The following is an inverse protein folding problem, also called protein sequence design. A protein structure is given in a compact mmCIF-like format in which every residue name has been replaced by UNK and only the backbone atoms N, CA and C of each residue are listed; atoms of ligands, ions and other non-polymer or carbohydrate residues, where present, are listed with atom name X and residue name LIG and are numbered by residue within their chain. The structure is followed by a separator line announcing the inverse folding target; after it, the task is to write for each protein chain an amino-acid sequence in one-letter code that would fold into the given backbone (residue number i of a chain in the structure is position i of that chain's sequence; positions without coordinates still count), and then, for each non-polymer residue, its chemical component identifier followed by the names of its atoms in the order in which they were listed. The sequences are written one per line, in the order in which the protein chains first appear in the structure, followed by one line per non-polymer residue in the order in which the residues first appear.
data_IF_420330206944
#
_entry.id   IF_420330206944
#
_cell.length_a   1.000
_cell.length_b   1.000
_cell.length_c   1.000
_cell.angle_alpha   90.00
_cell.angle_beta   90.00
_cell.angle_gamma   90.00
#
_symmetry.space_group_name_H-M   'P 1'
#
loop_
_entity.id
_entity.type
_entity.pdbx_description
1 polymer ?
#
# COMPACT_ATOMS: atom_id res chain seq x y z
N UNK A 1 -25.33 -8.45 -37.73
CA UNK A 1 -24.31 -7.17 -38.02
C UNK A 1 -22.84 -7.76 -37.30
N UNK A 2 -21.68 -6.94 -38.30
CA UNK A 2 -20.51 -7.42 -37.96
C UNK A 2 -19.76 -6.84 -37.37
N UNK A 3 -19.64 -7.10 -35.76
CA UNK A 3 -18.72 -6.92 -35.06
C UNK A 3 -17.72 -6.09 -35.32
N UNK A 4 -17.40 -5.29 -36.04
CA UNK A 4 -16.21 -4.02 -36.23
C UNK A 4 -15.87 -3.56 -34.89
N UNK A 5 -14.93 -4.58 -33.90
CA UNK A 5 -13.88 -3.83 -33.51
C UNK A 5 -12.64 -2.61 -33.99
N UNK A 6 -12.45 -1.53 -32.96
CA UNK A 6 -12.03 -0.88 -33.84
C UNK A 6 -10.35 -0.88 -32.78
N UNK A 7 -9.46 -0.55 -34.00
CA UNK A 7 -7.99 -0.37 -33.72
C UNK A 7 -7.60 0.20 -33.03
N UNK A 8 -6.97 0.25 -31.88
CA UNK A 8 -6.67 1.66 -31.04
C UNK A 8 -4.91 1.28 -31.74
N UNK A 9 -3.40 2.18 -31.71
CA UNK A 9 -2.70 2.19 -31.59
C UNK A 9 -1.86 3.11 -30.68
N UNK A 10 -1.34 2.98 -29.59
CA UNK A 10 -0.73 3.78 -28.68
C UNK A 10 1.17 3.53 -28.61
N UNK A 11 1.45 4.53 -28.98
CA UNK A 11 3.06 4.91 -28.85
C UNK A 11 3.36 4.66 -27.26
N UNK A 12 4.42 3.88 -27.12
CA UNK A 12 4.79 4.13 -25.63
C UNK A 12 6.43 3.64 -25.35
N UNK A 13 7.25 3.84 -24.05
CA UNK A 13 8.15 3.45 -23.95
C UNK A 13 8.76 2.16 -23.49
N UNK A 14 9.80 1.48 -24.34
CA UNK A 14 9.98 0.06 -24.23
C UNK A 14 9.58 -0.55 -22.68
N UNK A 15 10.37 0.23 -21.91
CA UNK A 15 9.96 -0.05 -20.58
C UNK A 15 8.52 0.05 -19.69
N UNK A 16 7.72 0.74 -20.08
CA UNK A 16 6.29 1.12 -20.02
C UNK A 16 5.91 -0.58 -20.71
N UNK A 17 6.04 -0.83 -21.89
CA UNK A 17 5.79 -2.50 -22.58
C UNK A 17 5.84 -3.01 -21.97
N UNK A 18 7.06 -2.67 -21.56
CA UNK A 18 7.71 -4.60 -20.70
C UNK A 18 6.78 -4.49 -19.42
N UNK A 19 6.91 -3.21 -18.64
CA UNK A 19 5.71 -3.27 -17.32
C UNK A 19 4.14 -3.92 -17.83
N UNK A 20 3.93 -3.36 -18.82
CA UNK A 20 2.09 -3.64 -19.29
C UNK A 20 2.22 -5.36 -19.86
N UNK A 21 3.36 -5.86 -20.15
CA UNK A 21 3.18 -7.32 -20.27
C UNK A 21 3.11 -8.34 -19.13
N UNK A 22 4.43 -7.65 -18.09
CA UNK A 22 4.35 -8.19 -16.68
C UNK A 22 3.23 -8.08 -16.01
N UNK A 23 2.13 -7.01 -15.81
CA UNK A 23 1.21 -7.10 -15.02
C UNK A 23 -0.34 -7.49 -15.88
N UNK A 24 -0.21 -7.86 -16.98
CA UNK A 24 -0.75 -8.75 -18.20
C UNK A 24 -1.10 -9.63 -17.28
N UNK A 25 0.62 -10.08 -17.69
CA UNK A 25 0.88 -11.91 -17.25
C UNK A 25 0.35 -12.32 -15.47
N UNK A 26 0.67 -11.20 -14.54
CA UNK A 26 0.04 -11.11 -13.10
C UNK A 26 -1.52 -11.27 -13.18
N UNK A 27 -2.14 -10.78 -13.98
CA UNK A 27 -3.14 -10.90 -13.99
C UNK A 27 -3.68 -12.04 -14.80
N UNK A 28 -2.58 -12.96 -15.33
CA UNK A 28 -3.24 -13.97 -16.26
C UNK A 28 -4.33 -13.92 -17.75
N UNK A 29 -3.86 -12.24 -18.22
CA UNK A 29 -4.62 -12.14 -19.19
C UNK A 29 -3.72 -11.80 -20.24
N UNK A 30 -4.16 -11.24 -21.15
CA UNK A 30 -3.51 -10.69 -22.62
C UNK A 30 -3.14 -8.97 -22.11
N UNK A 31 -1.86 -8.20 -22.49
CA UNK A 31 -2.25 -7.25 -22.67
C UNK A 31 -3.46 -5.90 -23.21
N UNK A 32 -3.88 -6.52 -24.09
CA UNK A 32 -5.24 -5.79 -24.26
C UNK A 32 -6.34 -6.32 -23.64
N UNK A 33 -6.27 -7.03 -23.45
CA UNK A 33 -8.01 -7.43 -22.28
C UNK A 33 -7.15 -6.77 -21.04
N UNK A 34 -6.13 -7.09 -20.43
CA UNK A 34 -5.28 -6.13 -19.30
C UNK A 34 -6.20 -4.43 -19.34
N UNK A 35 -5.41 -3.84 -20.55
CA UNK A 35 -5.67 -2.66 -21.21
C UNK A 35 -7.36 -2.09 -20.79
N UNK A 36 -8.59 -3.19 -22.01
CA UNK A 36 -9.54 -2.82 -21.95
C UNK A 36 -10.11 -2.87 -20.46
N UNK A 37 -9.87 -4.17 -19.43
CA UNK A 37 -10.61 -4.09 -18.29
C UNK A 37 -10.31 -2.51 -17.18
N UNK A 38 -8.99 -2.66 -17.70
CA UNK A 38 -9.01 -1.35 -16.73
C UNK A 38 -9.43 0.24 -17.06
N UNK A 39 -9.63 0.14 -18.32
CA UNK A 39 -10.17 1.60 -19.00
C UNK A 39 -11.47 1.42 -18.73
N UNK A 40 -12.29 0.19 -19.09
CA UNK A 40 -13.54 -0.16 -19.42
C UNK A 40 -14.17 0.32 -17.35
N UNK A 41 -13.47 -0.49 -17.00
CA UNK A 41 -14.12 -0.36 -15.49
C UNK A 41 -13.51 0.25 -14.10
N UNK A 42 -12.54 1.23 -14.66
CA UNK A 42 -11.84 2.37 -13.69
C UNK A 42 -11.62 1.44 -12.56
N UNK A 43 -11.16 1.91 -11.26
CA UNK A 43 -11.16 1.49 -10.10
C UNK A 43 -12.59 2.03 -9.64
N UNK A 44 -13.05 0.39 -9.20
CA UNK A 44 -14.69 0.38 -8.58
C UNK A 44 -14.53 1.34 -7.24
N UNK A 45 -15.59 2.29 -7.03
CA UNK A 45 -15.94 2.80 -5.78
C UNK A 45 -15.16 1.86 -4.28
N UNK A 46 -16.00 0.45 -4.64
CA UNK A 46 -15.08 -0.49 -3.20
C UNK A 46 -13.71 -0.28 -3.63
N UNK A 47 -13.11 -0.47 -4.51
CA UNK A 47 -11.34 -0.49 -4.65
C UNK A 47 -10.86 0.84 -4.18
N UNK A 48 -11.62 1.92 -4.75
CA UNK A 48 -11.24 3.64 -3.54
C UNK A 48 -11.37 3.62 -2.36
N UNK A 49 -12.53 2.85 -1.68
CA UNK A 49 -12.71 2.86 -0.36
C UNK A 49 -11.66 2.13 0.06
N UNK A 50 -11.55 0.70 -0.45
CA UNK A 50 -10.80 -0.13 0.48
C UNK A 50 -9.22 0.81 0.37
N UNK A 51 -8.55 1.28 -0.78
CA UNK A 51 -7.41 1.98 -0.75
C UNK A 51 -7.04 2.89 0.11
N UNK A 52 -8.25 3.97 0.41
CA UNK A 52 -8.87 4.65 1.73
C UNK A 52 -8.51 3.90 3.04
N UNK A 53 -9.26 3.09 2.83
CA UNK A 53 -9.12 1.70 4.34
C UNK A 53 -7.62 1.75 4.73
N UNK A 54 -6.71 1.08 3.58
CA UNK A 54 -5.28 0.77 3.56
C UNK A 54 -4.96 1.75 4.17
N UNK A 55 -4.73 2.94 3.67
CA UNK A 55 -3.64 4.18 4.02
C UNK A 55 -4.33 4.68 5.25
N UNK A 56 -5.44 4.55 5.96
CA UNK A 56 -5.72 5.11 7.13
C UNK A 56 -5.22 3.78 8.56
N UNK A 57 -5.24 2.40 7.76
CA UNK A 57 -5.15 1.25 8.66
C UNK A 57 -3.50 2.04 9.07
N UNK A 58 -2.59 1.83 7.99
CA UNK A 58 -1.20 2.26 8.07
C UNK A 58 -1.02 3.24 8.53
N UNK A 59 -1.13 4.34 8.80
CA UNK A 59 -1.62 5.13 9.62
C UNK A 59 -1.59 5.18 11.21
N UNK A 60 -2.64 4.47 11.05
CA UNK A 60 -3.17 3.94 12.70
C UNK A 60 -1.57 3.13 13.24
N UNK A 61 -1.19 2.04 12.48
CA UNK A 61 -0.64 1.25 12.90
C UNK A 61 0.92 1.72 12.85
N UNK A 62 1.41 3.42 12.13
CA UNK A 62 2.62 3.67 12.77
C UNK A 62 2.31 4.39 13.89
N UNK A 63 0.94 4.81 14.62
CA UNK A 63 0.72 6.21 15.47
C UNK A 63 0.67 4.93 16.87
N UNK A 64 0.39 3.63 16.30
CA UNK A 64 0.30 2.93 17.62
C UNK A 64 1.61 2.11 17.62
N UNK A 65 2.51 2.11 16.90
CA UNK A 65 3.71 1.78 17.03
C UNK A 65 4.65 2.68 17.96
N UNK A 66 4.69 4.58 17.78
CA UNK A 66 5.44 5.31 17.84
C UNK A 66 4.78 4.94 19.44
N UNK A 67 3.64 5.07 19.77
CA UNK A 67 3.22 5.52 21.34
C UNK A 67 3.38 4.17 21.86
N UNK A 68 3.85 2.68 21.66
CA UNK A 68 4.25 2.01 22.31
C UNK A 68 5.66 1.89 22.31
N UNK A 69 6.70 2.76 22.12
CA UNK A 69 7.76 2.82 21.67
C UNK A 69 8.14 3.82 22.82
N UNK A 70 7.15 4.97 22.57
CA UNK A 70 7.06 5.74 23.80
C UNK A 70 7.29 5.35 25.09
N UNK A 71 5.80 4.52 25.37
CA UNK A 71 5.72 4.11 26.69
C UNK A 71 6.67 3.05 27.08
N UNK A 72 7.05 2.37 26.16
CA UNK A 72 8.48 1.76 26.56
C UNK A 72 10.06 2.19 27.66
N UNK A 73 9.83 3.30 26.38
CA UNK A 73 11.13 4.38 26.80
C UNK A 73 10.85 4.91 28.34
N UNK A 74 9.61 6.07 28.60
CA UNK A 74 8.73 5.90 29.53
C UNK A 74 8.88 5.17 30.67
N UNK A 75 8.61 4.17 30.62
CA UNK A 75 8.66 2.83 32.11
C UNK A 75 10.11 2.60 31.98
N UNK A 76 11.07 2.56 30.82
CA UNK A 76 12.21 2.11 31.30
C UNK A 76 12.74 3.65 32.52
N UNK A 77 12.35 4.58 31.52
CA UNK A 77 13.11 5.96 32.49
C UNK A 77 12.82 5.59 34.48
N UNK A 78 11.50 5.61 34.73
CA UNK A 78 11.12 5.10 35.90
C UNK A 78 11.70 4.22 36.27
N UNK A 79 11.77 3.00 35.66
CA UNK A 79 12.54 1.98 36.54
C UNK A 79 13.68 2.65 36.61
N UNK A 80 14.83 3.19 36.01
CA UNK A 80 16.21 3.81 36.35
C UNK A 80 16.18 4.61 37.30
N UNK A 81 15.18 5.70 37.19
CA UNK A 81 15.21 6.66 38.59
C UNK A 81 14.67 5.84 40.03
N UNK A 82 13.38 4.38 39.98
CA UNK A 82 13.13 3.89 41.39
C UNK A 82 14.61 3.15 41.33
N UNK A 83 15.52 2.92 40.81
CA UNK A 83 16.54 1.58 41.38
C UNK A 83 17.80 2.85 41.63
N UNK A 84 17.87 4.12 41.10
CA UNK A 84 18.79 5.27 41.33
C UNK A 84 18.23 5.22 43.15
N UNK A 85 17.21 5.69 43.14
CA UNK A 85 17.00 6.15 44.69
C UNK A 85 17.18 4.94 45.87
N UNK A 86 16.59 3.86 45.02
CA UNK A 86 17.03 2.50 45.58
C UNK A 86 18.57 2.39 46.45
N UNK A 87 19.63 2.74 45.48
CA UNK A 87 21.05 2.47 45.81
C UNK A 87 21.56 3.90 46.66
N UNK A 88 20.59 4.81 46.95
CA UNK A 88 21.30 6.47 47.46
C UNK A 88 20.78 6.31 48.97
N UNK A 89 19.46 5.24 49.21
CA UNK A 89 18.89 5.05 50.64
C UNK A 89 19.57 3.25 51.19
N UNK A 90 20.45 2.70 50.88
CA UNK A 90 21.22 1.57 51.04
C UNK A 90 22.91 2.07 51.14
#
# INVERSE_FOLDING_TARGET
MAIQTARVTFLTSPDFKAWLVEEASKAGVSVSEFIRLRCQYGPSEDELMLLAMAEELKKATRRAGDSLEKGIRDAESVLKELRRRKKVTA
#
